data_IF_569051774007
#
_entry.id   IF_569051774007
#
_cell.length_a   1.000
_cell.length_b   1.000
_cell.length_c   1.000
_cell.angle_alpha   90.00
_cell.angle_beta   90.00
_cell.angle_gamma   90.00
#
_symmetry.space_group_name_H-M   'P 1'
#
loop_
_entity.id
_entity.type
_entity.pdbx_description
1 polymer ?
#
# COMPACT_ATOMS: atom_id res chain seq x y z
N UNK A 1 -17.02 -13.01 0.49
CA UNK A 1 -17.37 -12.08 1.31
C UNK A 1 -16.21 -11.14 1.80
N UNK A 2 -16.06 -10.63 1.87
CA UNK A 2 -14.79 -9.18 2.23
C UNK A 2 -14.28 -9.30 3.16
N UNK A 3 -13.17 -9.62 4.09
CA UNK A 3 -12.36 -10.03 4.82
C UNK A 3 -11.07 -9.17 5.05
N UNK A 4 -10.79 -9.18 6.68
CA UNK A 4 -9.55 -8.36 6.61
C UNK A 4 -8.87 -9.21 7.89
N UNK A 5 -7.02 -9.07 7.97
CA UNK A 5 -6.76 -9.50 8.73
C UNK A 5 -4.97 -8.94 8.94
N UNK A 6 -4.48 -9.37 9.85
CA UNK A 6 -3.21 -8.60 10.02
C UNK A 6 -2.68 -10.61 10.07
N UNK A 7 -1.32 -10.68 9.73
CA UNK A 7 -0.46 -11.91 9.47
C UNK A 7 0.81 -11.33 9.66
N UNK A 8 1.75 -12.03 11.09
CA UNK A 8 3.29 -11.62 11.47
C UNK A 8 4.04 -13.07 10.50
N UNK A 9 4.98 -11.77 9.61
CA UNK A 9 5.98 -13.15 9.01
C UNK A 9 7.13 -12.28 9.70
N UNK A 10 8.82 -13.64 9.41
CA UNK A 10 9.37 -13.60 9.95
C UNK A 10 10.64 -12.61 9.51
N UNK A 11 10.36 -12.10 8.12
CA UNK A 11 11.01 -11.52 7.36
C UNK A 11 10.39 -10.05 6.78
N UNK A 12 11.23 -9.33 6.96
CA UNK A 12 10.15 -7.63 5.93
C UNK A 12 10.06 -8.14 4.24
N UNK A 13 8.45 -7.96 3.77
CA UNK A 13 8.45 -8.26 2.44
C UNK A 13 8.22 -7.09 2.08
N UNK A 14 8.27 -6.15 1.17
CA UNK A 14 7.42 -4.85 0.52
C UNK A 14 6.35 -5.23 -0.14
N UNK A 15 5.41 -4.83 0.69
CA UNK A 15 3.91 -4.63 -0.52
C UNK A 15 4.52 -4.03 -2.02
N UNK A 16 3.07 -4.34 -3.07
CA UNK A 16 2.60 -3.28 -4.07
C UNK A 16 3.16 -2.00 -3.90
N UNK A 17 2.72 -1.40 -2.63
CA UNK A 17 2.55 -0.02 -2.09
C UNK A 17 3.72 0.68 -1.96
N UNK A 18 4.72 -0.30 -1.26
CA UNK A 18 6.08 -0.01 -0.22
C UNK A 18 6.84 1.18 -1.14
N UNK A 19 7.11 0.58 -2.41
CA UNK A 19 7.71 1.04 -3.64
C UNK A 19 7.48 3.04 -3.96
N UNK A 20 6.09 2.64 -3.65
CA UNK A 20 5.57 4.47 -3.70
C UNK A 20 5.49 4.87 -2.41
N UNK A 21 5.21 4.44 -1.55
CA UNK A 21 5.04 4.70 -0.04
C UNK A 21 6.49 5.15 0.71
N UNK A 22 7.44 4.71 0.64
CA UNK A 22 8.58 4.53 1.64
C UNK A 22 9.45 5.61 0.25
N UNK A 23 9.78 6.50 0.44
CA UNK A 23 10.92 7.09 0.20
C UNK A 23 12.15 7.13 0.29
N UNK A 24 12.81 6.24 -0.55
CA UNK A 24 14.16 6.39 -0.05
C UNK A 24 14.93 7.46 -0.23
N UNK A 25 15.83 7.77 1.43
CA UNK A 25 16.46 8.81 1.38
C UNK A 25 18.09 9.16 1.20
N UNK A 26 18.58 7.62 1.21
CA UNK A 26 20.14 7.59 1.31
C UNK A 26 20.74 7.29 -0.01
N UNK A 27 20.08 6.72 -1.00
CA UNK A 27 20.37 6.56 -2.28
C UNK A 27 19.10 6.92 -3.51
N UNK A 28 19.40 6.69 -4.65
CA UNK A 28 18.21 6.92 -5.83
C UNK A 28 17.66 5.81 -6.24
N UNK A 29 18.13 4.44 -5.76
CA UNK A 29 17.69 2.84 -6.26
C UNK A 29 16.86 2.51 -4.92
N UNK A 30 15.75 2.29 -5.21
CA UNK A 30 14.61 2.10 -3.81
C UNK A 30 15.57 0.97 -3.08
N UNK A 31 16.00 -0.65 -3.58
CA UNK A 31 16.69 -1.16 -3.44
C UNK A 31 17.88 -1.46 -2.76
N UNK A 32 18.54 -0.24 -3.05
CA UNK A 32 19.85 0.00 -1.99
C UNK A 32 19.69 0.86 -0.95
N UNK A 33 18.51 1.30 -0.95
CA UNK A 33 18.13 2.37 0.21
C UNK A 33 18.35 1.63 1.66
N UNK A 34 19.06 2.17 2.49
CA UNK A 34 18.84 2.03 4.24
C UNK A 34 17.68 2.82 4.99
N UNK A 35 17.54 4.32 4.55
CA UNK A 35 16.84 5.01 5.27
C UNK A 35 15.84 5.75 4.49
N UNK A 36 14.48 5.55 5.21
CA UNK A 36 12.86 5.43 3.97
C UNK A 36 12.47 6.87 5.06
N UNK A 37 11.44 7.72 4.34
CA UNK A 37 10.44 8.55 5.08
C UNK A 37 9.02 8.08 4.03
N UNK A 38 8.36 7.56 4.66
CA UNK A 38 7.81 7.40 6.01
C UNK A 38 9.04 6.17 6.26
N UNK A 39 9.93 5.72 7.38
CA UNK A 39 10.49 4.51 7.45
C UNK A 39 9.75 2.88 7.52
N UNK A 40 9.95 2.36 6.77
CA UNK A 40 10.04 0.98 6.67
C UNK A 40 9.55 0.13 7.64
N UNK A 41 8.48 -0.02 7.98
CA UNK A 41 7.69 -1.04 8.83
C UNK A 41 8.85 -1.49 10.19
N UNK A 42 8.97 -1.80 11.32
CA UNK A 42 9.74 -2.63 12.48
C UNK A 42 8.93 -3.58 12.79
N UNK A 43 9.57 -4.77 13.19
CA UNK A 43 9.15 -6.08 13.77
C UNK A 43 9.02 -5.83 14.78
N UNK A 44 7.16 -6.60 15.21
CA UNK A 44 6.76 -6.62 16.64
C UNK A 44 7.82 -7.49 17.31
N UNK A 45 7.80 -7.19 19.17
CA UNK A 45 9.24 -8.39 19.83
C UNK A 45 7.79 -9.69 19.75
N UNK A 46 8.68 -10.59 19.53
CA UNK A 46 8.75 -12.09 19.81
C UNK A 46 7.30 -12.32 18.29
N UNK A 47 6.88 -11.44 17.65
CA UNK A 47 5.54 -11.75 16.70
C UNK A 47 6.71 -11.50 15.02
N UNK A 48 7.10 -10.68 14.91
CA UNK A 48 8.20 -10.39 13.16
C UNK A 48 7.34 -9.15 12.65
N UNK A 49 7.24 -9.32 11.73
CA UNK A 49 6.74 -8.22 10.47
C UNK A 49 4.89 -8.11 10.45
N UNK A 50 4.52 -7.54 10.86
CA UNK A 50 2.72 -7.49 10.61
C UNK A 50 2.90 -7.25 9.07
N UNK A 51 1.72 -7.81 8.43
CA UNK A 51 1.27 -7.78 7.22
C UNK A 51 0.09 -7.99 7.08
N UNK A 52 -0.62 -6.61 7.07
CA UNK A 52 -2.10 -6.48 6.69
C UNK A 52 -2.48 -7.05 5.68
N UNK A 53 -3.50 -7.08 5.47
CA UNK A 53 -4.22 -7.95 4.42
C UNK A 53 -6.07 -7.81 4.07
N UNK A 54 -6.17 -7.45 2.92
CA UNK A 54 -7.99 -6.96 2.68
C UNK A 54 -8.25 -7.97 1.96
N UNK A 55 -9.07 -8.67 1.38
CA UNK A 55 -9.63 -9.64 0.33
C UNK A 55 -11.02 -9.38 -0.06
N UNK A 56 -11.07 -9.18 -1.18
CA UNK A 56 -11.98 -8.07 -2.04
C UNK A 56 -12.04 -8.74 -3.65
N UNK A 57 -13.39 -9.38 -3.52
CA UNK A 57 -14.31 -10.02 -4.88
C UNK A 57 -12.99 -11.42 -5.06
N UNK A 58 -12.22 -12.10 -4.24
CA UNK A 58 -11.32 -13.02 -4.25
C UNK A 58 -9.54 -12.56 -4.55
N UNK A 59 -9.52 -11.57 -4.73
CA UNK A 59 -8.24 -10.67 -4.67
C UNK A 59 -7.87 -10.69 -3.41
N UNK A 60 -6.96 -10.62 -3.02
CA UNK A 60 -5.87 -10.34 -1.62
C UNK A 60 -5.03 -9.06 -2.42
N UNK A 61 -4.95 -8.35 -1.33
CA UNK A 61 -4.49 -6.55 -1.00
C UNK A 61 -3.58 -7.21 -0.19
N UNK A 62 -2.27 -6.64 0.14
CA UNK A 62 -0.96 -6.93 0.99
C UNK A 62 -0.68 -5.84 1.40
N UNK A 63 -0.48 -5.20 2.74
CA UNK A 63 0.30 -3.69 3.03
C UNK A 63 1.15 -4.07 4.14
N UNK A 64 2.83 -3.70 4.34
CA UNK A 64 3.38 -3.75 5.16
C UNK A 64 3.36 -3.04 6.06
N UNK A 65 3.08 -1.83 6.00
CA UNK A 65 2.78 -0.88 6.80
C UNK A 65 1.43 -0.01 7.10
N UNK A 66 1.18 0.90 7.57
CA UNK A 66 -0.13 1.33 7.87
C UNK A 66 -0.08 2.85 7.42
N UNK A 67 1.20 3.43 7.05
CA UNK A 67 1.37 4.19 6.26
C UNK A 67 0.90 3.75 4.34
N UNK A 68 1.17 2.33 4.08
CA UNK A 68 0.70 2.07 2.85
C UNK A 68 -1.07 1.60 2.82
N UNK A 69 -1.63 1.59 4.23
CA UNK A 69 -2.95 1.45 4.53
C UNK A 69 -3.54 2.72 3.95
N UNK A 70 -2.94 4.07 4.90
CA UNK A 70 -3.46 5.23 4.85
C UNK A 70 -3.41 6.08 2.93
N UNK A 71 -1.50 5.63 2.63
CA UNK A 71 -2.16 5.91 1.15
C UNK A 71 -2.79 5.44 0.25
N UNK A 72 -3.24 3.87 0.42
CA UNK A 72 -4.13 3.30 -0.65
C UNK A 72 -5.48 3.60 0.02
N UNK A 73 -6.13 4.18 1.15
CA UNK A 73 -7.34 4.74 1.13
C UNK A 73 -7.76 6.10 0.14
N UNK A 74 -6.45 6.84 0.31
CA UNK A 74 -6.45 8.23 -0.42
C UNK A 74 -6.82 8.14 -1.48
N UNK A 75 -6.00 6.91 -1.72
CA UNK A 75 -6.00 7.16 -3.78
C UNK A 75 -7.30 6.24 -3.77
N UNK A 76 -8.09 5.42 -3.23
CA UNK A 76 -9.14 4.61 -3.36
C UNK A 76 -10.25 5.50 -2.84
N UNK A 77 -10.21 6.48 -2.19
CA UNK A 77 -11.65 7.11 -1.76
C UNK A 77 -11.86 8.34 -3.00
N UNK A 78 -10.80 8.48 -3.69
CA UNK A 78 -10.90 9.43 -4.47
C UNK A 78 -12.22 9.10 -5.52
N UNK A 79 -13.01 10.44 -5.81
CA UNK A 79 -14.65 10.23 -6.71
C UNK A 79 -13.98 9.40 -7.88
N UNK A 80 -13.01 10.57 -8.42
CA UNK A 80 -12.44 9.85 -10.18
C UNK A 80 -10.89 8.72 -9.72
N UNK A 81 -10.60 8.12 -9.94
CA UNK A 81 -9.47 7.04 -9.71
C UNK A 81 -8.33 8.15 -10.34
N UNK A 82 -7.25 8.57 -9.76
CA UNK A 82 -6.21 9.38 -10.48
C UNK A 82 -5.67 8.42 -11.45
N UNK A 83 -4.52 8.97 -12.29
CA UNK A 83 -3.86 8.13 -13.27
C UNK A 83 -2.74 7.73 -12.58
N UNK A 84 -2.33 6.62 -13.17
CA UNK A 84 -0.89 6.15 -12.47
C UNK A 84 0.38 7.35 -12.82
N UNK A 85 -0.12 8.16 -14.05
CA UNK A 85 0.95 9.23 -14.52
C UNK A 85 0.96 10.19 -13.03
N UNK A 86 -0.14 10.99 -12.76
CA UNK A 86 -0.49 11.87 -12.17
C UNK A 86 0.10 11.54 -10.64
N UNK A 87 -0.31 10.13 -10.31
CA UNK A 87 0.49 9.91 -8.50
C UNK A 87 1.51 9.28 -8.75
N UNK A 88 2.60 9.39 -9.81
CA UNK A 88 3.50 8.86 -10.15
C UNK A 88 4.41 10.19 -10.17
N UNK A 89 4.39 11.76 -11.12
CA UNK A 89 4.69 12.71 -11.11
C UNK A 89 4.36 13.27 -9.30
N UNK A 90 3.94 13.38 -8.66
CA UNK A 90 3.24 14.04 -7.49
C UNK A 90 4.21 12.94 -6.29
N UNK A 91 4.04 11.78 -6.65
CA UNK A 91 5.35 10.69 -5.69
C UNK A 91 7.05 11.14 -5.57
N UNK A 92 7.46 10.43 -4.93
CA UNK A 92 8.94 10.41 -5.25
C UNK A 92 9.62 9.84 -6.69
N UNK A 93 9.32 8.88 -6.98
CA UNK A 93 9.12 8.05 -8.37
C UNK A 93 9.49 9.67 -9.39
N UNK A 94 8.91 10.44 -9.49
CA UNK A 94 8.67 11.14 -10.77
C UNK A 94 7.90 10.92 -11.92
N UNK A 95 8.16 11.67 -13.06
CA UNK A 95 7.77 11.66 -14.15
C UNK A 95 8.62 10.53 -15.48
N UNK A 96 7.66 9.74 -15.95
CA UNK A 96 8.23 8.40 -16.29
C UNK A 96 8.05 7.36 -15.46
N UNK A 97 7.78 7.09 -14.49
CA UNK A 97 7.91 5.90 -13.58
C UNK A 97 6.28 5.37 -13.27
N UNK A 98 5.50 5.95 -14.18
CA UNK A 98 3.75 5.55 -13.89
C UNK A 98 3.83 3.77 -13.84
N UNK A 99 4.62 3.35 -14.83
CA UNK A 99 4.74 1.62 -14.78
C UNK A 99 4.79 0.87 -13.22
N UNK A 100 5.53 1.57 -12.37
CA UNK A 100 6.04 1.37 -10.92
C UNK A 100 4.99 1.42 -10.23
N UNK A 101 4.02 2.16 -10.17
CA UNK A 101 3.25 2.48 -9.31
C UNK A 101 2.17 1.32 -9.19
N UNK A 102 1.67 1.13 -7.87
CA UNK A 102 0.95 0.16 -7.31
C UNK A 102 -0.87 -0.23 -8.17
N UNK A 103 -1.21 0.88 -8.68
CA UNK A 103 -2.42 1.18 -9.21
C UNK A 103 -1.91 0.14 -10.55
N UNK A 104 -1.05 -0.28 -11.11
CA UNK A 104 -1.05 -0.90 -12.44
C UNK A 104 -1.36 -2.19 -12.24
N UNK A 105 -0.90 -2.81 -11.15
CA UNK A 105 -1.19 -3.81 -10.51
C UNK A 105 -2.73 -4.53 -10.02
N UNK A 106 -3.21 -2.81 -9.79
CA UNK A 106 -4.28 -3.76 -8.95
C UNK A 106 -5.48 -4.16 -9.97
N UNK A 107 -6.04 -5.33 -9.74
CA UNK A 107 -7.15 -6.14 -10.77
C UNK A 107 -8.15 -4.93 -11.21
N UNK A 108 -8.54 -5.02 -12.33
CA UNK A 108 -9.30 -4.21 -13.01
C UNK A 108 -10.85 -4.28 -12.70
N UNK A 109 -11.44 -5.71 -11.91
CA UNK A 109 -12.69 -5.48 -11.30
C UNK A 109 -12.77 -5.16 -9.56
N UNK A 110 -11.69 -4.35 -9.37
CA UNK A 110 -11.63 -3.75 -8.31
C UNK A 110 -11.32 -2.20 -8.14
N UNK A 111 -11.29 -1.85 -9.45
CA UNK A 111 -11.32 -0.49 -9.69
C UNK A 111 -12.41 0.33 -10.15
N UNK A 112 -13.80 -0.09 -9.65
CA UNK A 112 -14.89 0.44 -10.18
C UNK A 112 -14.99 1.49 -8.90
N UNK A 113 -15.73 2.14 -8.50
CA UNK A 113 -15.70 3.10 -7.30
C UNK A 113 -16.81 2.30 -6.25
N UNK A 114 -17.84 1.99 -6.45
CA UNK A 114 -18.26 1.04 -5.73
C UNK A 114 -17.41 0.07 -5.04
N UNK A 115 -16.39 -0.97 -5.87
CA UNK A 115 -15.81 -1.65 -4.98
C UNK A 115 -14.60 -1.14 -4.04
N UNK A 116 -13.89 0.11 -4.87
CA UNK A 116 -12.57 0.76 -4.30
C UNK A 116 -13.82 1.33 -2.63
N UNK A 117 -14.71 1.93 -2.69
CA UNK A 117 -15.71 1.99 -1.64
C UNK A 117 -15.27 1.08 -0.39
N UNK A 118 -15.80 -0.03 -0.95
CA UNK A 118 -15.80 -1.12 -0.07
C UNK A 118 -13.99 -1.55 0.69
N UNK A 119 -13.43 -1.96 -0.33
CA UNK A 119 -12.17 -1.86 0.16
C UNK A 119 -11.41 -0.61 0.96
N UNK A 120 -11.74 0.51 1.11
CA UNK A 120 -11.65 1.97 2.05
C UNK A 120 -12.26 1.60 3.18
N UNK A 121 -13.37 1.34 3.08
CA UNK A 121 -13.91 0.42 4.31
C UNK A 121 -13.42 -0.59 4.93
N UNK A 122 -13.07 -1.26 4.53
CA UNK A 122 -12.29 -2.78 5.32
C UNK A 122 -11.01 -1.87 5.72
N UNK A 123 -9.93 -1.32 5.02
CA UNK A 123 -8.65 -0.24 5.19
C UNK A 123 -9.04 0.39 6.59
N UNK A 124 -10.36 1.14 6.78
CA UNK A 124 -10.58 1.98 7.73
C UNK A 124 -11.14 1.24 8.92
N UNK A 125 -11.37 0.03 8.90
CA UNK A 125 -11.53 -0.61 9.80
C UNK A 125 -10.23 -1.27 10.45
N UNK A 126 -9.27 -1.81 9.18
CA UNK A 126 -8.07 -1.98 9.85
C UNK A 126 -7.32 -1.08 10.44
N UNK A 127 -7.50 -0.07 9.97
CA UNK A 127 -6.78 1.70 10.71
C UNK A 127 -7.11 1.49 12.42
N UNK A 128 -8.48 1.55 12.35
CA UNK A 128 -8.97 1.63 13.55
C UNK A 128 -8.55 0.68 14.74
N UNK A 129 -8.26 -0.73 14.09
CA UNK A 129 -8.22 -1.57 14.96
C UNK A 129 -6.45 -1.70 15.62
N UNK A 130 -5.99 -0.76 14.97
CA UNK A 130 -4.02 -0.82 15.29
C UNK A 130 -3.67 0.15 15.87
N UNK A 131 -4.87 1.54 15.75
CA UNK A 131 -4.28 2.79 16.95
C UNK A 131 -5.09 2.65 17.83
#
# INVERSE_FOLDING_TARGET
MSKYWVEYVKEYRPSPASLVVHRPLDCEHWSGATKFDPPLPQPEVGKGYPVSKVEAKGYELSFSSMEEVEHCIDVLSQKNLPTTRSLAEESWLGQGYQHLHWLTKLPSALKSYKERQKIVRLLGHLKSHNQ
#
